data_IF_164723944026
#
_entry.id   IF_164723944026
#
_cell.length_a   1.000
_cell.length_b   1.000
_cell.length_c   1.000
_cell.angle_alpha   90.00
_cell.angle_beta   90.00
_cell.angle_gamma   90.00
#
_symmetry.space_group_name_H-M   'P 1'
#
loop_
_entity.id
_entity.type
_entity.pdbx_description
1 polymer ?
#
# COMPACT_ATOMS: atom_id res chain seq x y z
N UNK A 1 -37.99 0.17 -47.80
CA UNK A 1 -37.53 -1.46 -47.90
C UNK A 1 -36.36 -1.76 -47.94
N UNK A 2 -35.82 -2.74 -47.33
CA UNK A 2 -36.03 -3.95 -47.24
C UNK A 2 -35.39 -5.07 -48.43
N UNK A 3 -34.47 -6.02 -48.21
CA UNK A 3 -33.60 -7.03 -48.70
C UNK A 3 -32.65 -6.64 -49.80
N UNK A 4 -31.90 -6.83 -50.70
CA UNK A 4 -30.54 -8.42 -49.72
C UNK A 4 -29.67 -8.49 -51.32
N UNK A 5 -28.50 -8.78 -50.22
CA UNK A 5 -27.78 -9.55 -51.11
C UNK A 5 -26.86 -9.94 -50.45
N UNK A 6 -27.12 -12.18 -50.58
CA UNK A 6 -25.94 -12.46 -50.68
C UNK A 6 -25.16 -13.17 -51.69
N UNK A 7 -23.45 -13.16 -52.23
CA UNK A 7 -23.43 -14.02 -52.49
C UNK A 7 -22.25 -14.37 -52.28
N UNK A 8 -21.89 -15.80 -52.30
CA UNK A 8 -20.33 -16.22 -51.81
C UNK A 8 -19.35 -16.82 -52.83
N UNK A 9 -18.70 -16.84 -52.75
CA UNK A 9 -17.59 -17.81 -53.67
C UNK A 9 -16.18 -17.51 -54.34
N UNK A 10 -15.30 -18.00 -54.26
CA UNK A 10 -14.02 -18.49 -54.85
C UNK A 10 -12.65 -18.09 -54.47
N UNK A 11 -11.18 -19.28 -54.92
CA UNK A 11 -10.27 -19.58 -54.81
C UNK A 11 -9.19 -18.50 -56.05
N UNK A 12 -8.01 -18.10 -55.56
CA UNK A 12 -7.28 -18.60 -56.50
C UNK A 12 -5.95 -18.40 -55.85
N UNK A 13 -5.11 -19.72 -55.76
CA UNK A 13 -3.43 -19.36 -55.40
C UNK A 13 -2.85 -19.11 -56.59
N UNK A 14 -1.97 -17.96 -56.68
CA UNK A 14 -0.86 -18.26 -57.65
C UNK A 14 0.68 -17.54 -56.99
N UNK A 15 1.62 -18.31 -57.27
CA UNK A 15 2.88 -18.43 -56.80
C UNK A 15 4.03 -17.49 -57.50
N UNK A 16 5.38 -17.56 -57.09
CA UNK A 16 6.98 -17.65 -57.59
C UNK A 16 7.08 -15.65 -57.37
N UNK A 17 8.02 -15.74 -56.59
CA UNK A 17 9.68 -16.38 -57.16
C UNK A 17 10.79 -14.27 -57.05
N UNK A 18 11.42 -13.68 -56.79
CA UNK A 18 13.07 -14.87 -56.30
C UNK A 18 13.90 -13.67 -56.08
N UNK A 19 14.88 -14.03 -55.16
CA UNK A 19 16.46 -13.19 -55.64
C UNK A 19 17.18 -13.82 -53.98
N UNK A 20 18.12 -14.31 -54.42
CA UNK A 20 18.98 -14.46 -53.77
C UNK A 20 20.18 -13.82 -52.51
N UNK A 21 20.53 -14.92 -51.32
CA UNK A 21 22.15 -13.94 -50.65
C UNK A 21 22.48 -15.45 -49.43
N UNK A 22 23.21 -16.26 -50.13
CA UNK A 22 23.61 -16.96 -49.33
C UNK A 22 25.06 -16.83 -48.80
N UNK A 23 25.68 -17.10 -47.73
CA UNK A 23 26.51 -18.18 -47.62
C UNK A 23 26.81 -19.00 -46.36
N UNK A 24 27.56 -19.78 -46.60
CA UNK A 24 27.90 -21.33 -46.28
C UNK A 24 29.44 -22.11 -45.88
N UNK A 25 29.41 -22.76 -44.52
CA UNK A 25 28.88 -23.35 -44.11
C UNK A 25 29.18 -24.22 -43.25
N UNK A 26 29.85 -24.92 -41.85
CA UNK A 26 30.45 -25.25 -40.34
C UNK A 26 31.51 -25.69 -40.19
N UNK A 27 31.86 -26.40 -39.20
CA UNK A 27 32.59 -27.40 -38.95
C UNK A 27 32.38 -28.10 -37.21
N UNK A 28 32.14 -29.26 -37.62
CA UNK A 28 31.79 -30.11 -35.77
C UNK A 28 32.97 -30.81 -35.48
N UNK A 29 33.31 -31.20 -33.92
CA UNK A 29 33.92 -32.68 -33.52
C UNK A 29 33.99 -31.68 -31.87
N UNK A 30 33.43 -32.89 -30.85
CA UNK A 30 33.65 -33.83 -30.73
C UNK A 30 34.69 -34.06 -30.10
N UNK A 31 35.13 -34.52 -28.80
CA UNK A 31 36.59 -35.32 -28.17
C UNK A 31 36.21 -35.94 -27.03
N UNK A 32 37.02 -36.76 -26.98
CA UNK A 32 36.28 -37.68 -26.38
C UNK A 32 36.85 -37.80 -24.37
N UNK A 33 36.39 -38.23 -23.47
CA UNK A 33 36.74 -38.47 -22.26
C UNK A 33 37.88 -39.72 -21.56
N UNK A 34 38.92 -39.27 -22.14
CA UNK A 34 39.75 -40.38 -20.96
C UNK A 34 40.43 -40.31 -20.30
N UNK A 35 40.68 -40.49 -18.82
CA UNK A 35 41.35 -40.05 -17.30
C UNK A 35 42.64 -41.06 -17.35
N UNK A 36 43.87 -40.20 -16.80
CA UNK A 36 44.66 -40.75 -15.91
C UNK A 36 45.48 -40.00 -15.26
N UNK A 37 45.28 -40.49 -14.14
CA UNK A 37 46.09 -40.45 -13.15
C UNK A 37 47.09 -40.48 -12.97
N UNK A 38 48.22 -38.93 -12.28
CA UNK A 38 49.07 -39.12 -11.46
C UNK A 38 49.80 -37.76 -10.62
N UNK A 39 50.49 -37.88 -9.28
CA UNK A 39 51.03 -37.10 -8.37
C UNK A 39 52.66 -36.30 -9.14
N UNK A 40 52.06 -34.96 -8.49
CA UNK A 40 53.30 -35.13 -7.75
C UNK A 40 53.11 -33.35 -6.85
N UNK A 41 53.76 -33.65 -5.84
CA UNK A 41 53.26 -32.28 -4.86
C UNK A 41 55.46 -31.69 -5.00
N UNK A 42 55.44 -30.55 -5.03
CA UNK A 42 56.10 -29.86 -4.44
C UNK A 42 55.68 -28.42 -4.23
N UNK A 43 56.79 -27.31 -3.15
CA UNK A 43 55.95 -26.25 -2.51
C UNK A 43 57.14 -25.61 -2.57
N UNK A 44 57.09 -23.85 -2.60
CA UNK A 44 57.86 -22.57 -2.40
C UNK A 44 59.66 -22.32 -3.23
N UNK A 45 59.47 -21.54 -4.17
CA UNK A 45 60.45 -20.08 -3.41
C UNK A 45 60.32 -19.06 -3.93
N UNK A 46 59.87 -17.63 -3.26
CA UNK A 46 60.26 -16.84 -3.97
C UNK A 46 61.50 -16.48 -4.12
N UNK A 47 62.04 -15.33 -4.91
CA UNK A 47 63.31 -14.58 -4.95
C UNK A 47 63.14 -13.28 -5.57
N UNK A 48 62.82 -12.06 -5.27
CA UNK A 48 62.75 -10.65 -5.67
C UNK A 48 64.81 -10.83 -6.73
N UNK A 49 64.40 -10.02 -7.40
CA UNK A 49 65.64 -9.64 -8.97
C UNK A 49 65.17 -8.46 -9.49
N UNK A 50 66.23 -7.18 -9.61
CA UNK A 50 65.41 -6.11 -9.84
C UNK A 50 66.37 -5.50 -11.21
N UNK A 51 65.93 -4.39 -11.78
CA UNK A 51 66.66 -3.49 -12.96
C UNK A 51 65.99 -4.13 -14.09
N UNK A 52 65.77 -3.34 -15.10
CA UNK A 52 65.67 -1.19 -15.54
C UNK A 52 64.85 -0.68 -16.28
N UNK A 53 64.49 0.24 -16.43
CA UNK A 53 63.77 0.93 -18.07
C UNK A 53 62.20 1.70 -18.10
N UNK A 54 63.04 2.67 -17.75
CA UNK A 54 62.70 4.16 -18.32
C UNK A 54 61.28 4.41 -19.12
N UNK A 55 60.11 4.80 -19.15
CA UNK A 55 60.05 5.99 -19.58
C UNK A 55 59.47 7.02 -19.00
N UNK A 56 59.25 8.56 -19.32
CA UNK A 56 58.88 9.74 -18.34
C UNK A 56 57.69 9.71 -19.08
N UNK A 57 56.29 10.52 -18.15
CA UNK A 57 55.14 11.16 -18.02
C UNK A 57 55.20 11.96 -17.32
N UNK A 58 55.08 13.28 -17.52
CA UNK A 58 54.65 14.19 -16.72
C UNK A 58 53.27 14.64 -15.93
N UNK A 59 52.88 14.59 -14.74
CA UNK A 59 51.73 14.98 -14.17
C UNK A 59 52.08 16.27 -13.78
N UNK A 60 51.82 17.23 -14.29
CA UNK A 60 51.72 18.95 -13.21
C UNK A 60 51.13 19.61 -12.46
N UNK A 61 51.68 19.21 -11.12
CA UNK A 61 50.27 20.00 -9.64
C UNK A 61 50.01 21.74 -10.27
N UNK A 62 48.84 21.51 -10.19
CA UNK A 62 47.99 22.96 -10.41
C UNK A 62 47.85 23.50 -8.82
N UNK A 63 49.04 24.75 -8.26
CA UNK A 63 49.08 25.59 -7.18
C UNK A 63 48.00 26.42 -7.52
N UNK A 64 47.03 26.72 -6.12
CA UNK A 64 46.08 27.58 -5.47
C UNK A 64 46.94 29.22 -5.40
N UNK A 65 46.85 30.21 -6.01
CA UNK A 65 47.23 31.38 -5.33
C UNK A 65 46.11 31.59 -3.75
N UNK A 66 46.97 32.87 -3.11
CA UNK A 66 46.62 32.89 -1.72
C UNK A 66 45.34 33.91 -1.55
N UNK A 67 44.95 33.88 0.32
CA UNK A 67 43.37 35.16 0.69
C UNK A 67 44.33 36.18 0.57
N UNK A 68 43.36 37.03 0.41
CA UNK A 68 43.29 38.38 0.73
C UNK A 68 42.57 38.77 2.33
N UNK A 69 42.99 39.61 2.75
CA UNK A 69 42.18 39.86 4.48
C UNK A 69 41.19 41.20 4.20
N UNK A 70 40.09 40.71 4.85
CA UNK A 70 39.05 41.71 5.32
C UNK A 70 37.97 41.97 6.68
N UNK A 71 38.74 42.45 8.20
CA UNK A 71 37.89 41.64 8.45
C UNK A 71 36.82 42.88 9.01
N UNK A 72 35.64 42.75 9.85
CA UNK A 72 34.97 42.80 11.11
C UNK A 72 34.41 42.11 12.12
N UNK A 73 34.87 42.88 13.42
CA UNK A 73 34.64 42.09 14.58
C UNK A 73 32.93 42.86 15.03
N UNK A 74 31.90 41.80 14.82
CA UNK A 74 31.18 42.54 15.95
C UNK A 74 30.54 40.87 16.27
N UNK A 75 30.51 40.72 18.02
CA UNK A 75 29.59 39.87 18.92
C UNK A 75 28.43 40.00 19.21
N UNK A 76 27.99 38.83 19.44
CA UNK A 76 27.19 38.63 19.59
C UNK A 76 26.81 37.59 20.94
N UNK A 77 26.26 37.04 22.00
CA UNK A 77 25.87 35.48 22.75
C UNK A 77 24.90 35.29 22.09
N UNK A 78 24.66 33.98 21.81
CA UNK A 78 23.30 33.08 21.68
C UNK A 78 22.56 33.09 22.83
N UNK A 79 21.41 33.88 22.29
CA UNK A 79 19.84 33.49 23.03
C UNK A 79 19.09 32.32 22.99
N UNK A 80 19.58 31.74 24.10
CA UNK A 80 18.44 30.42 25.04
C UNK A 80 17.30 30.96 25.01
N UNK A 81 16.37 30.58 23.92
CA UNK A 81 15.15 30.54 24.39
C UNK A 81 14.28 29.57 24.77
N UNK A 82 13.53 29.23 25.97
CA UNK A 82 12.80 28.43 26.51
C UNK A 82 11.84 27.53 25.88
N UNK A 83 11.75 25.99 25.73
CA UNK A 83 10.96 25.05 25.05
C UNK A 83 9.74 24.99 25.71
N UNK A 84 9.00 25.92 25.35
CA UNK A 84 7.38 25.46 25.31
C UNK A 84 7.02 24.57 24.90
N UNK A 85 6.34 23.15 25.99
CA UNK A 85 5.75 22.36 25.14
C UNK A 85 4.20 22.57 24.67
N UNK A 86 3.60 22.26 23.77
CA UNK A 86 2.21 21.99 23.48
C UNK A 86 1.31 21.43 24.46
N UNK A 87 0.39 21.86 24.91
CA UNK A 87 -0.56 21.81 26.09
C UNK A 87 -1.59 20.92 24.86
N UNK A 88 -2.24 19.64 25.93
CA UNK A 88 -2.83 18.69 25.28
C UNK A 88 -4.03 19.37 24.93
N UNK A 89 -4.84 19.22 24.28
CA UNK A 89 -6.43 19.73 23.64
C UNK A 89 -7.44 19.26 24.64
N UNK A 90 -7.74 20.67 24.55
CA UNK A 90 -8.99 20.86 26.01
C UNK A 90 -10.28 20.40 25.58
N UNK A 91 -11.18 19.65 26.05
CA UNK A 91 -12.43 19.29 26.35
C UNK A 91 -13.02 19.64 25.32
N UNK A 92 -13.19 20.99 24.54
CA UNK A 92 -13.70 22.16 23.78
C UNK A 92 -13.59 21.85 22.45
N UNK A 93 -12.74 20.94 21.82
CA UNK A 93 -12.82 20.75 20.89
C UNK A 93 -13.11 19.26 19.85
N UNK A 94 -13.58 18.60 21.15
CA UNK A 94 -14.44 17.13 20.67
C UNK A 94 -16.29 17.20 20.53
N UNK A 95 -16.43 18.79 20.71
CA UNK A 95 -17.93 19.52 20.28
C UNK A 95 -18.91 19.47 18.97
N UNK A 96 -17.82 19.37 17.91
CA UNK A 96 -18.13 19.28 16.38
C UNK A 96 -19.35 18.66 15.95
N UNK A 97 -19.33 17.09 16.08
CA UNK A 97 -20.33 15.92 15.79
C UNK A 97 -21.89 16.32 16.37
N UNK A 98 -21.47 16.36 17.64
CA UNK A 98 -23.35 17.08 18.09
C UNK A 98 -23.82 18.18 17.76
N UNK A 99 -24.24 18.75 16.09
CA UNK A 99 -25.26 19.20 15.72
C UNK A 99 -26.18 19.13 14.75
N UNK A 100 -25.84 17.87 14.14
CA UNK A 100 -26.67 17.52 13.12
C UNK A 100 -27.62 16.23 12.72
N UNK A 101 -27.88 15.56 14.02
CA UNK A 101 -28.76 14.75 14.45
C UNK A 101 -29.86 14.97 15.11
N UNK A 102 -30.70 16.31 15.52
CA UNK A 102 -31.58 16.83 16.11
C UNK A 102 -32.33 18.08 15.08
N UNK A 103 -32.82 17.74 14.27
CA UNK A 103 -34.19 18.46 13.72
C UNK A 103 -35.03 17.47 12.64
N UNK A 104 -36.14 17.51 13.77
CA UNK A 104 -37.36 17.09 12.20
C UNK A 104 -38.17 15.58 13.27
N UNK A 105 -39.46 15.52 14.01
CA UNK A 105 -40.55 15.46 13.82
C UNK A 105 -41.03 16.05 14.88
N UNK A 106 -41.56 16.95 14.50
CA UNK A 106 -43.09 17.19 15.66
C UNK A 106 -43.97 16.72 15.31
N UNK A 107 -44.69 16.00 16.74
CA UNK A 107 -45.64 15.42 16.59
C UNK A 107 -46.75 15.60 18.22
N UNK A 108 -47.75 16.44 17.82
CA UNK A 108 -48.71 16.37 19.09
C UNK A 108 -49.51 15.27 19.51
N UNK A 109 -49.49 14.75 20.63
CA UNK A 109 -50.75 14.24 21.11
C UNK A 109 -50.88 13.45 22.63
N UNK A 110 -51.75 14.07 23.21
CA UNK A 110 -52.12 13.24 24.15
C UNK A 110 -52.09 11.86 25.52
N UNK A 111 -52.25 12.59 26.79
CA UNK A 111 -52.42 11.38 27.73
C UNK A 111 -53.91 10.93 27.45
N UNK A 112 -53.65 10.20 28.12
CA UNK A 112 -54.73 9.37 29.34
C UNK A 112 -54.04 8.75 30.43
N UNK A 113 -55.05 8.56 31.92
CA UNK A 113 -54.74 7.76 32.66
C UNK A 113 -54.93 6.61 33.39
N UNK A 114 -54.43 5.51 34.16
CA UNK A 114 -54.37 4.95 35.08
C UNK A 114 -55.92 3.79 35.10
N UNK A 115 -55.08 2.35 34.53
CA UNK A 115 -55.25 1.49 35.75
C UNK A 115 -54.72 0.38 35.95
N UNK A 116 -54.84 -0.34 37.01
CA UNK A 116 -53.95 -1.41 37.60
C UNK A 116 -54.41 -3.21 37.47
N UNK A 117 -53.24 -3.19 37.36
CA UNK A 117 -52.98 -4.95 38.05
C UNK A 117 -51.95 -5.53 38.08
N UNK A 118 -51.76 -5.81 39.07
CA UNK A 118 -49.86 -6.94 39.62
C UNK A 118 -49.98 -7.94 39.21
N UNK A 119 -48.83 -8.36 38.48
CA UNK A 119 -48.28 -9.76 38.21
C UNK A 119 -46.80 -9.42 38.55
N UNK A 120 -46.41 -10.66 39.03
CA UNK A 120 -44.83 -11.09 39.16
C UNK A 120 -43.65 -10.29 38.44
N UNK A 121 -42.88 -9.58 39.40
CA UNK A 121 -41.51 -9.31 38.80
C UNK A 121 -40.82 -10.92 38.53
N UNK A 122 -40.29 -10.51 36.87
CA UNK A 122 -39.08 -11.61 37.23
C UNK A 122 -37.68 -10.72 37.40
N UNK A 123 -36.49 -11.23 38.23
CA UNK A 123 -35.40 -10.50 38.29
C UNK A 123 -34.84 -9.91 37.40
N UNK A 124 -34.28 -8.93 37.79
CA UNK A 124 -33.85 -7.77 36.61
C UNK A 124 -32.19 -8.24 36.05
N UNK A 125 -32.56 -9.24 34.91
CA UNK A 125 -31.40 -9.77 34.33
C UNK A 125 -30.63 -8.42 33.68
N UNK A 126 -29.54 -7.93 34.10
CA UNK A 126 -28.87 -7.30 33.57
C UNK A 126 -28.69 -7.09 31.77
N UNK A 127 -29.94 -6.00 30.80
CA UNK A 127 -29.88 -5.70 30.05
C UNK A 127 -28.28 -4.44 29.65
N UNK A 128 -27.05 -5.46 29.47
CA UNK A 128 -26.44 -4.55 28.74
C UNK A 128 -27.09 -4.08 27.81
N UNK A 129 -27.21 -2.51 28.07
CA UNK A 129 -27.63 -1.90 27.06
C UNK A 129 -26.39 -1.54 26.20
N UNK A 130 -25.54 -2.47 25.44
CA UNK A 130 -24.12 -2.44 24.40
C UNK A 130 -24.92 -0.71 23.95
N UNK A 131 -23.63 -0.10 24.37
CA UNK A 131 -23.37 1.52 24.23
C UNK A 131 -23.33 1.22 22.92
N UNK A 132 -23.89 2.01 22.10
CA UNK A 132 -23.60 2.55 20.69
C UNK A 132 -22.22 2.92 20.73
N UNK A 133 -21.04 2.51 20.33
CA UNK A 133 -19.47 2.86 20.26
C UNK A 133 -19.43 3.28 18.83
N UNK A 134 -19.94 4.92 18.80
CA UNK A 134 -18.77 5.41 17.79
C UNK A 134 -17.46 5.36 17.84
N UNK A 135 -17.13 5.27 16.81
CA UNK A 135 -15.42 4.97 16.71
C UNK A 135 -14.55 5.69 17.44
N UNK A 136 -14.40 5.42 18.52
CA UNK A 136 -12.95 5.79 19.45
C UNK A 136 -12.16 6.30 19.26
N UNK A 137 -11.51 6.12 17.56
CA UNK A 137 -10.95 7.16 16.92
C UNK A 137 -10.81 6.34 15.84
N UNK A 138 -10.78 7.33 14.74
CA UNK A 138 -10.61 7.22 13.32
C UNK A 138 -9.23 6.93 12.51
N UNK A 139 -8.76 5.83 11.91
CA UNK A 139 -7.53 5.48 11.36
C UNK A 139 -7.71 5.48 9.48
N UNK A 140 -7.37 6.08 9.04
CA UNK A 140 -6.65 6.43 7.65
C UNK A 140 -5.33 5.56 7.59
N UNK A 141 -6.13 4.46 6.77
CA UNK A 141 -4.81 2.93 6.48
C UNK A 141 -4.08 3.82 5.17
N UNK A 142 -4.50 4.12 4.73
CA UNK A 142 -3.91 4.64 3.29
C UNK A 142 -3.50 6.33 2.99
N UNK A 143 -2.37 6.77 3.33
CA UNK A 143 -2.33 8.12 2.47
C UNK A 143 -0.38 8.09 2.18
N UNK A 144 -0.23 9.41 1.13
CA UNK A 144 0.66 9.15 0.97
C UNK A 144 1.58 11.05 1.35
N UNK A 145 3.13 11.54 1.24
CA UNK A 145 3.69 12.50 1.38
C UNK A 145 4.64 12.65 0.37
N UNK A 146 5.11 14.02 0.28
CA UNK A 146 6.08 14.44 -0.76
C UNK A 146 5.46 14.52 -2.07
N UNK A 147 6.17 14.58 -3.26
CA UNK A 147 5.70 14.66 -4.59
C UNK A 147 6.38 13.38 -5.34
N UNK A 148 5.02 12.57 -5.91
CA UNK A 148 5.12 11.51 -6.44
C UNK A 148 5.24 11.54 -7.79
N UNK A 149 4.50 12.43 -8.56
CA UNK A 149 4.32 12.93 -9.75
C UNK A 149 5.29 14.12 -10.39
N UNK A 150 6.01 14.59 -11.75
CA UNK A 150 6.20 15.77 -11.81
C UNK A 150 4.98 16.74 -12.15
N UNK A 151 5.42 17.42 -11.43
CA UNK A 151 4.37 18.97 -11.81
C UNK A 151 3.32 18.59 -10.66
N UNK A 152 2.97 17.61 -10.10
CA UNK A 152 2.24 17.86 -8.99
C UNK A 152 2.51 18.45 -8.19
N UNK A 153 1.48 19.15 -7.56
CA UNK A 153 1.85 20.24 -5.69
C UNK A 153 2.29 18.81 -5.01
N UNK A 154 2.83 19.31 -4.27
CA UNK A 154 3.65 18.31 -3.27
C UNK A 154 2.64 18.00 -2.00
N UNK A 155 2.31 16.93 -1.30
CA UNK A 155 1.43 17.01 -0.22
C UNK A 155 2.55 17.16 1.04
N UNK A 156 2.53 18.09 2.30
CA UNK A 156 2.90 18.15 3.35
C UNK A 156 2.14 17.65 4.23
N UNK A 157 3.34 17.04 5.33
CA UNK A 157 2.53 17.04 6.67
C UNK A 157 1.60 17.55 7.45
N UNK A 158 1.75 19.35 7.44
CA UNK A 158 0.98 20.26 8.08
C UNK A 158 -0.32 20.13 6.81
N UNK A 159 -0.06 19.99 5.74
CA UNK A 159 -1.33 20.07 4.80
C UNK A 159 -2.19 18.67 4.93
N UNK A 160 -1.77 17.55 5.03
CA UNK A 160 -1.95 16.44 5.20
C UNK A 160 -3.06 16.77 6.38
N UNK A 161 -2.48 17.28 7.92
CA UNK A 161 -2.92 17.22 8.97
C UNK A 161 -4.27 18.25 9.27
N UNK A 162 -4.11 19.12 8.16
CA UNK A 162 -5.49 19.81 7.80
C UNK A 162 -6.00 19.78 7.36
N UNK A 163 -5.93 17.96 6.46
CA UNK A 163 -7.15 17.61 5.52
C UNK A 163 -7.60 16.19 6.19
N UNK A 164 -7.19 15.82 7.40
CA UNK A 164 -7.58 15.14 8.56
C UNK A 164 -8.60 15.09 9.55
N UNK A 165 -8.17 16.63 9.85
CA UNK A 165 -8.65 17.30 10.96
C UNK A 165 -10.01 17.91 10.27
N UNK A 166 -10.23 18.47 9.37
CA UNK A 166 -11.44 18.34 8.58
C UNK A 166 -12.58 17.07 8.31
N UNK A 167 -11.93 16.37 7.86
CA UNK A 167 -12.40 14.51 7.79
C UNK A 167 -12.47 14.06 8.96
N UNK A 168 -11.83 14.24 10.06
CA UNK A 168 -12.89 13.95 11.52
C UNK A 168 -11.50 12.30 11.59
N UNK A 169 -10.42 12.76 11.15
CA UNK A 169 -9.54 11.28 10.92
C UNK A 169 -8.44 12.03 12.18
N UNK A 170 -8.32 10.87 13.23
CA UNK A 170 -7.51 10.59 14.40
C UNK A 170 -6.31 10.51 13.88
N UNK A 171 -5.71 9.16 13.02
CA UNK A 171 -4.22 8.93 12.84
C UNK A 171 -4.43 8.44 11.29
N UNK A 172 -3.40 8.71 10.80
CA UNK A 172 -3.07 8.33 9.23
C UNK A 172 -1.69 7.49 9.46
N UNK A 173 -1.73 6.34 8.40
CA UNK A 173 -0.87 5.70 8.21
C UNK A 173 0.56 6.28 6.43
N UNK A 174 1.39 6.77 6.40
CA UNK A 174 1.77 6.98 5.66
C UNK A 174 2.51 6.06 4.85
N UNK A 175 2.37 5.77 3.81
CA UNK A 175 2.70 4.92 2.97
C UNK A 175 4.38 5.35 2.09
N UNK A 176 5.20 4.63 1.94
CA UNK A 176 6.67 5.21 1.27
C UNK A 176 6.68 4.35 -0.73
N UNK A 177 7.19 5.48 -1.25
CA UNK A 177 7.04 4.32 -2.45
C UNK A 177 9.34 4.23 -2.54
N UNK A 178 9.03 3.24 -2.48
CA UNK A 178 10.61 2.68 -3.10
C UNK A 178 10.78 1.98 -4.33
N UNK A 179 9.41 1.86 -5.87
CA UNK A 179 9.09 1.08 -6.02
C UNK A 179 9.48 1.78 -7.43
N UNK A 180 10.10 1.46 -8.52
CA UNK A 180 9.57 2.83 -9.91
C UNK A 180 8.71 2.66 -10.72
N UNK A 181 7.08 2.01 -10.59
CA UNK A 181 6.38 1.68 -10.95
C UNK A 181 5.37 2.48 -10.40
N UNK A 182 4.16 3.25 -11.44
CA UNK A 182 2.72 3.83 -10.82
C UNK A 182 3.24 5.38 -10.56
N UNK A 183 4.45 5.91 -10.34
CA UNK A 183 5.00 7.31 -9.83
C UNK A 183 5.90 7.43 -10.85
N UNK A 184 6.60 9.20 -10.85
CA UNK A 184 7.45 9.69 -11.77
C UNK A 184 8.34 9.73 -10.37
N UNK A 185 8.33 9.85 -9.27
CA UNK A 185 9.53 10.29 -8.09
C UNK A 185 9.42 9.05 -6.97
N UNK A 186 10.55 8.66 -6.48
CA UNK A 186 10.16 7.99 -5.43
C UNK A 186 10.18 8.51 -4.18
N UNK A 187 9.97 8.31 -3.29
CA UNK A 187 9.51 8.59 -1.49
C UNK A 187 9.71 7.33 -0.64
N UNK A 188 11.41 7.82 -0.46
CA UNK A 188 11.67 6.47 0.38
C UNK A 188 11.23 6.66 2.04
N UNK A 189 11.71 5.53 2.13
CA UNK A 189 10.94 5.38 4.04
C UNK A 189 12.23 6.45 5.05
N UNK A 190 13.18 6.85 4.35
CA UNK A 190 14.19 7.47 5.04
C UNK A 190 13.20 8.86 5.62
N UNK A 191 12.93 9.21 4.21
CA UNK A 191 12.44 10.56 3.98
C UNK A 191 10.89 10.92 4.60
N UNK A 192 9.91 9.28 4.27
CA UNK A 192 8.77 9.28 4.76
C UNK A 192 8.85 9.59 6.72
N UNK A 193 9.80 8.36 7.41
CA UNK A 193 10.39 8.88 8.75
C UNK A 193 10.85 10.42 9.16
N UNK A 194 11.04 11.14 8.04
CA UNK A 194 11.71 12.74 8.64
C UNK A 194 10.80 13.26 8.38
N UNK A 195 9.59 12.96 7.89
CA UNK A 195 8.52 13.99 7.74
C UNK A 195 7.17 13.55 8.54
N UNK A 196 7.38 12.69 8.49
CA UNK A 196 6.34 12.36 9.99
C UNK A 196 6.83 12.57 11.29
N UNK A 197 8.47 12.72 11.52
CA UNK A 197 8.60 12.98 12.87
C UNK A 197 8.51 13.98 13.94
N UNK A 198 8.20 14.83 13.70
CA UNK A 198 7.34 15.72 14.41
C UNK A 198 5.58 15.60 14.77
N UNK A 199 4.99 14.39 14.80
CA UNK A 199 3.61 14.13 14.31
C UNK A 199 3.25 12.68 14.55
N UNK A 200 4.12 11.60 15.33
CA UNK A 200 4.36 10.65 15.37
C UNK A 200 2.86 10.15 16.32
N UNK A 201 2.56 10.91 16.90
CA UNK A 201 0.97 10.79 17.46
C UNK A 201 -0.48 10.96 16.80
N UNK A 202 -0.16 11.07 15.45
CA UNK A 202 -0.77 11.54 14.28
C UNK A 202 -0.35 10.67 13.11
N UNK A 203 0.52 10.87 12.70
CA UNK A 203 1.16 9.92 11.24
C UNK A 203 2.23 8.97 12.00
N UNK A 204 1.67 7.46 11.47
CA UNK A 204 2.18 6.03 11.39
C UNK A 204 3.39 6.04 10.06
N UNK A 205 4.53 5.91 10.06
CA UNK A 205 5.30 5.82 9.02
C UNK A 205 4.90 4.16 8.66
N UNK A 206 5.01 3.77 7.60
CA UNK A 206 5.08 2.46 6.80
C UNK A 206 6.46 2.69 6.02
N UNK A 207 7.30 1.41 6.33
CA UNK A 207 8.48 1.21 5.25
C UNK A 207 8.12 0.55 4.03
N UNK A 208 9.42 0.48 2.98
CA UNK A 208 8.87 -0.21 2.02
C UNK A 208 10.37 -0.55 1.19
N UNK A 209 10.92 -1.22 0.89
CA UNK A 209 11.68 -1.94 0.43
C UNK A 209 11.34 -2.46 -1.48
N UNK A 210 12.13 -2.33 -2.12
CA UNK A 210 11.93 -2.72 -3.47
C UNK A 210 12.18 -4.12 -3.66
N UNK A 211 11.39 -5.14 -3.73
CA UNK A 211 12.03 -6.74 -3.60
C UNK A 211 13.18 -7.18 -4.85
N UNK A 212 13.18 -6.50 -5.81
CA UNK A 212 14.40 -6.86 -7.13
C UNK A 212 15.75 -6.01 -6.57
N UNK A 213 15.77 -6.11 -4.64
CA UNK A 213 16.85 -5.29 -4.89
C UNK A 213 18.26 -6.28 -4.66
N UNK A 214 19.62 -6.21 -4.90
CA UNK A 214 20.33 -6.60 -5.05
C UNK A 214 20.26 -7.96 -6.66
N UNK A 215 20.91 -8.91 -5.92
CA UNK A 215 20.84 -9.90 -6.91
C UNK A 215 19.65 -10.91 -6.45
N UNK A 216 18.57 -11.55 -7.13
CA UNK A 216 17.66 -12.61 -6.47
C UNK A 216 18.63 -13.80 -5.59
N UNK A 217 17.81 -13.99 -4.71
CA UNK A 217 18.37 -15.42 -3.98
C UNK A 217 19.66 -14.84 -2.80
N UNK A 218 20.09 -13.71 -3.52
CA UNK A 218 20.67 -12.67 -2.21
C UNK A 218 20.82 -11.71 -1.58
N UNK A 219 19.04 -11.47 -1.76
CA UNK A 219 18.67 -10.60 -0.66
C UNK A 219 17.57 -10.91 0.60
N UNK A 220 18.65 -10.69 1.91
CA UNK A 220 17.66 -10.04 2.93
C UNK A 220 17.31 -9.04 3.25
N UNK A 221 15.88 -8.46 3.27
CA UNK A 221 15.09 -7.41 3.81
C UNK A 221 15.52 -7.28 5.26
N UNK A 222 15.39 -8.26 5.76
CA UNK A 222 15.54 -8.49 7.19
C UNK A 222 16.30 -7.41 8.29
N UNK A 223 17.58 -7.08 8.29
CA UNK A 223 18.25 -6.06 8.98
C UNK A 223 17.96 -4.31 8.46
N UNK A 224 17.24 -4.75 7.26
CA UNK A 224 16.89 -3.21 6.77
C UNK A 224 15.61 -3.29 7.37
N UNK A 225 14.05 -3.72 7.72
CA UNK A 225 13.17 -3.67 8.57
C UNK A 225 13.23 -3.34 9.86
N UNK A 226 14.32 -4.34 10.54
CA UNK A 226 14.79 -3.95 11.76
C UNK A 226 15.13 -2.58 11.98
N UNK A 227 16.27 -2.00 11.48
CA UNK A 227 16.90 -0.75 10.91
C UNK A 227 15.14 0.19 11.55
N UNK A 228 14.31 0.00 10.09
CA UNK A 228 12.99 0.73 10.02
C UNK A 228 11.92 0.96 11.41
N UNK A 229 12.07 -0.67 11.80
CA UNK A 229 10.93 -1.14 12.74
C UNK A 229 11.75 0.16 14.04
N UNK A 230 12.73 -0.06 14.41
CA UNK A 230 13.75 0.97 15.28
C UNK A 230 13.83 2.67 14.97
N UNK A 231 13.29 2.58 14.15
CA UNK A 231 12.68 4.52 13.67
C UNK A 231 11.22 4.79 13.91
N UNK A 232 10.65 3.89 14.25
CA UNK A 232 8.96 3.81 14.81
C UNK A 232 8.41 3.99 13.34
N UNK A 233 8.88 2.71 12.53
CA UNK A 233 7.88 1.83 11.14
C UNK A 233 6.64 1.07 11.55
N UNK A 234 5.67 0.96 11.95
CA UNK A 234 4.81 -0.01 12.36
C UNK A 234 3.99 -1.06 11.14
N UNK A 235 4.73 -0.78 10.05
CA UNK A 235 4.47 -1.57 8.56
C UNK A 235 4.64 -1.63 7.63
N UNK A 236 5.01 -2.66 6.60
CA UNK A 236 5.53 -2.39 5.12
C UNK A 236 3.96 -1.73 4.38
N UNK A 237 4.45 -1.04 3.18
CA UNK A 237 4.07 -0.23 2.26
C UNK A 237 4.64 0.88 1.12
N UNK A 238 3.71 1.19 0.39
CA UNK A 238 2.99 0.38 -0.37
C UNK A 238 3.63 -0.25 -1.76
N UNK A 239 3.64 -2.12 -1.61
CA UNK A 239 4.18 -2.78 -2.42
C UNK A 239 3.71 -2.62 -3.87
N UNK A 240 4.32 -1.80 -4.70
CA UNK A 240 4.36 -1.71 -5.75
C UNK A 240 5.02 -2.49 -6.69
N UNK A 241 5.70 -3.56 -6.74
CA UNK A 241 6.57 -4.08 -7.62
C UNK A 241 5.76 -4.29 -8.81
N UNK A 242 6.23 -4.55 -9.75
CA UNK A 242 5.99 -4.74 -11.35
C UNK A 242 6.46 -6.57 -11.62
N UNK A 243 6.09 -7.09 -10.66
CA UNK A 243 6.32 -8.79 -10.62
C UNK A 243 4.95 -9.36 -10.10
N UNK A 244 4.86 -10.51 -10.45
CA UNK A 244 4.14 -11.90 -10.14
C UNK A 244 3.79 -11.49 -8.52
N UNK A 245 2.54 -11.76 -7.99
CA UNK A 245 2.73 -11.52 -6.94
C UNK A 245 3.05 -13.21 -5.94
N UNK A 246 3.36 -14.13 -6.39
CA UNK A 246 4.31 -14.84 -5.82
C UNK A 246 5.60 -14.89 -6.38
N UNK A 247 5.86 -14.07 -7.07
CA UNK A 247 7.65 -14.26 -7.32
C UNK A 247 8.13 -14.26 -6.08
N UNK A 248 9.04 -15.24 -6.14
CA UNK A 248 9.92 -15.36 -5.16
C UNK A 248 11.21 -14.09 -4.29
N UNK A 249 10.80 -13.01 -5.57
CA UNK A 249 11.41 -11.70 -5.09
C UNK A 249 10.42 -11.58 -3.81
N UNK A 250 9.22 -11.47 -4.46
CA UNK A 250 8.00 -10.52 -3.26
C UNK A 250 8.33 -11.30 -2.51
N UNK A 251 8.07 -13.18 -2.27
CA UNK A 251 8.56 -14.06 -1.34
C UNK A 251 9.41 -13.43 -0.25
N UNK A 252 10.56 -13.40 -0.39
CA UNK A 252 11.20 -12.78 0.75
C UNK A 252 10.95 -11.30 1.43
N UNK A 253 10.02 -10.54 1.49
CA UNK A 253 9.46 -9.52 2.01
C UNK A 253 8.37 -10.21 2.80
N UNK A 254 7.15 -11.03 2.03
CA UNK A 254 6.65 -11.69 2.87
C UNK A 254 6.67 -12.52 4.07
N UNK A 255 7.69 -12.99 3.80
CA UNK A 255 8.59 -14.32 4.38
C UNK A 255 8.65 -13.17 6.00
N UNK A 256 9.53 -12.21 5.46
CA UNK A 256 10.36 -10.93 6.53
C UNK A 256 9.45 -10.62 7.28
N UNK A 257 8.31 -9.82 6.82
CA UNK A 257 7.12 -9.32 7.47
C UNK A 257 6.66 -10.06 8.56
N UNK A 258 6.39 -10.99 7.96
CA UNK A 258 5.41 -12.19 8.97
C UNK A 258 6.50 -12.84 9.85
N UNK A 259 7.89 -12.60 10.21
CA UNK A 259 8.37 -13.02 11.33
C UNK A 259 8.71 -12.13 12.14
N UNK A 260 8.53 -10.46 11.96
CA UNK A 260 8.96 -9.13 12.15
C UNK A 260 7.15 -8.82 12.66
N UNK A 261 6.26 -9.32 12.37
CA UNK A 261 4.56 -8.81 12.59
C UNK A 261 4.23 -7.96 11.88
N UNK A 262 4.78 -7.04 10.92
CA UNK A 262 4.78 -6.50 10.13
C UNK A 262 3.38 -6.98 9.16
N UNK A 263 2.46 -5.75 8.86
CA UNK A 263 1.69 -5.83 8.03
C UNK A 263 1.61 -5.58 7.20
N UNK A 264 1.36 -5.50 5.69
CA UNK A 264 1.56 -5.44 4.32
C UNK A 264 1.01 -5.07 3.58
N UNK A 265 0.93 -3.99 3.04
CA UNK A 265 -0.29 -3.10 2.06
C UNK A 265 0.62 -3.14 0.59
N UNK A 266 0.05 -4.12 -0.24
CA UNK A 266 -0.10 -4.51 -1.86
C UNK A 266 -1.56 -3.71 -2.66
N UNK A 267 -0.95 -2.75 -3.79
CA UNK A 267 -1.60 -2.98 -4.44
C UNK A 267 -1.61 -3.78 -5.74
N UNK A 268 -2.88 -4.25 -6.64
CA UNK A 268 -2.75 -5.03 -7.12
C UNK A 268 -3.45 -4.74 -8.21
N UNK A 269 -2.77 -4.31 -9.84
CA UNK A 269 -3.65 -4.05 -11.09
C UNK A 269 -2.99 -4.70 -12.24
N UNK A 270 -2.82 -4.55 -13.30
CA UNK A 270 -2.60 -4.92 -14.77
C UNK A 270 -1.14 -5.54 -14.75
N UNK A 271 -0.38 -4.49 -14.28
CA UNK A 271 1.37 -4.78 -14.17
C UNK A 271 1.89 -5.60 -12.69
N UNK A 272 1.30 -4.58 -11.56
CA UNK A 272 1.68 -4.51 -10.09
C UNK A 272 1.14 -5.74 -9.55
N UNK A 273 2.48 -6.56 -8.70
CA UNK A 273 1.81 -7.64 -8.13
C UNK A 273 0.92 -8.63 -9.24
N UNK A 274 0.96 -8.43 -10.48
CA UNK A 274 -0.06 -9.26 -11.46
C UNK A 274 -0.03 -11.04 -11.05
N UNK A 275 -1.55 -10.93 -11.12
CA UNK A 275 -2.32 -12.38 -11.09
C UNK A 275 -3.06 -12.97 -12.11
N UNK A 276 -3.55 -14.00 -11.56
CA UNK A 276 -4.65 -14.09 -12.81
C UNK A 276 -5.91 -14.24 -12.51
N UNK A 277 -6.79 -14.22 -13.28
CA UNK A 277 -8.46 -13.87 -13.08
C UNK A 277 -8.63 -14.98 -12.30
N UNK A 278 -9.35 -14.26 -10.67
CA UNK A 278 -9.63 -15.11 -9.47
C UNK A 278 -8.75 -15.42 -8.63
N UNK A 279 -7.57 -14.56 -8.88
CA UNK A 279 -6.53 -14.42 -7.63
C UNK A 279 -5.75 -15.94 -7.53
N UNK A 280 -5.79 -17.24 -8.19
CA UNK A 280 -4.82 -18.36 -7.59
C UNK A 280 -3.82 -17.69 -6.97
N UNK A 281 -2.42 -17.04 -7.30
CA UNK A 281 -1.34 -17.19 -6.85
C UNK A 281 -1.28 -16.31 -5.77
N UNK A 282 -2.24 -15.10 -5.46
CA UNK A 282 -1.98 -14.64 -4.55
C UNK A 282 -2.79 -15.77 -3.34
N UNK A 283 -3.88 -16.45 -3.21
CA UNK A 283 -4.72 -17.29 -2.30
C UNK A 283 -3.29 -18.72 -2.37
N UNK A 284 -2.43 -19.28 -3.34
CA UNK A 284 -1.54 -19.61 -2.89
C UNK A 284 -0.52 -18.84 -1.45
N UNK A 285 -0.18 -17.64 -1.65
CA UNK A 285 0.33 -16.55 -1.00
C UNK A 285 -0.32 -16.76 0.67
N UNK A 286 -1.44 -16.08 0.61
CA UNK A 286 -1.95 -16.09 1.72
C UNK A 286 -2.11 -17.91 2.43
N UNK A 287 -2.24 -19.25 2.01
CA UNK A 287 -1.43 -20.17 2.20
C UNK A 287 -0.12 -20.34 2.69
N UNK A 288 0.71 -19.98 1.88
CA UNK A 288 1.79 -20.40 2.43
C UNK A 288 2.49 -19.30 3.50
N UNK A 289 2.17 -18.36 3.77
CA UNK A 289 2.33 -17.48 4.88
C UNK A 289 1.53 -16.69 5.43
N UNK A 290 1.43 -17.58 6.23
CA UNK A 290 -0.32 -17.56 7.38
C UNK A 290 0.19 -16.27 8.78
N UNK A 291 1.44 -16.07 9.01
CA UNK A 291 1.67 -15.63 9.87
C UNK A 291 2.01 -14.03 9.25
N UNK A 292 1.92 -13.98 7.93
CA UNK A 292 2.21 -12.42 7.07
C UNK A 292 0.49 -11.68 7.24
N UNK A 293 0.48 -10.59 7.46
CA UNK A 293 -1.17 -9.99 7.19
C UNK A 293 -1.00 -9.28 6.14
N UNK A 294 -1.79 -9.75 5.17
CA UNK A 294 -2.03 -8.64 3.32
C UNK A 294 -3.10 -8.00 4.10
N UNK A 295 -2.42 -6.87 3.74
CA UNK A 295 -3.79 -5.96 3.13
C UNK A 295 -3.42 -5.36 1.98
N UNK A 296 -4.76 -5.55 1.02
CA UNK A 296 -5.09 -5.52 -0.16
C UNK A 296 -6.00 -4.72 -0.95
N UNK A 297 -5.39 -4.01 -1.53
CA UNK A 297 -6.06 -2.92 -2.62
C UNK A 297 -5.98 -2.81 -4.21
N UNK A 298 -6.21 -1.93 -4.92
CA UNK A 298 -6.22 -1.25 -6.28
C UNK A 298 -7.46 -2.38 -7.36
N UNK A 299 -6.74 -1.93 -8.46
CA UNK A 299 -8.40 -2.21 -9.31
C UNK A 299 -8.66 -3.73 -9.75
N UNK A 300 -7.18 -4.25 -9.40
CA UNK A 300 -7.32 -5.59 -10.17
C UNK A 300 -7.82 -6.61 -8.61
N UNK A 301 -7.57 -6.33 -7.66
CA UNK A 301 -8.55 -6.76 -6.12
C UNK A 301 -9.71 -6.66 -6.39
N UNK A 302 -10.27 -5.52 -6.25
CA UNK A 302 -11.05 -4.82 -6.18
C UNK A 302 -12.00 -4.90 -7.38
N UNK A 303 -11.70 -5.75 -8.07
CA UNK A 303 -12.38 -6.24 -9.38
C UNK A 303 -12.61 -7.43 -9.04
N UNK A 304 -12.08 -8.41 -8.23
CA UNK A 304 -12.34 -9.96 -8.29
C UNK A 304 -13.94 -9.77 -7.05
N UNK A 305 -14.16 -8.79 -6.74
CA UNK A 305 -15.43 -8.39 -6.04
C UNK A 305 -16.88 -9.14 -6.47
N UNK A 306 -16.61 -8.95 -8.43
CA UNK A 306 -17.37 -9.18 -9.31
C UNK A 306 -17.16 -10.77 -10.04
N UNK A 307 -18.44 -11.89 -9.90
CA UNK A 307 -17.85 -13.07 -10.62
C UNK A 307 -17.34 -12.44 -12.45
N UNK A 308 -16.85 -13.21 -12.62
CA UNK A 308 -16.25 -13.53 -14.25
C UNK A 308 -16.03 -11.66 -14.56
N UNK A 309 -15.80 -11.10 -13.79
CA UNK A 309 -15.14 -9.69 -14.63
C UNK A 309 -13.76 -9.53 -15.02
N UNK A 310 -14.46 -9.32 -16.48
CA UNK A 310 -13.22 -10.05 -17.40
C UNK A 310 -12.36 -8.15 -18.23
N UNK A 311 -12.93 -7.33 -17.78
CA UNK A 311 -12.09 -5.85 -18.35
C UNK A 311 -10.74 -5.89 -17.40
N UNK A 312 -9.31 -5.60 -18.28
CA UNK A 312 -8.62 -5.42 -17.74
C UNK A 312 -7.68 -4.27 -16.89
N UNK A 313 -8.92 -3.16 -17.79
CA UNK A 313 -9.11 -1.73 -17.35
C UNK A 313 -9.64 -1.04 -16.51
N UNK A 314 -9.30 -0.45 -15.96
CA UNK A 314 -10.07 0.93 -14.86
C UNK A 314 -10.97 -0.36 -13.82
N UNK A 315 -12.20 0.59 -13.85
CA UNK A 315 -12.78 0.37 -12.63
C UNK A 315 -14.32 -0.44 -13.47
N UNK A 316 -14.84 -1.30 -13.20
CA UNK A 316 -15.86 -2.05 -13.48
C UNK A 316 -17.06 -1.19 -12.75
N UNK A 317 -17.49 -1.42 -13.98
CA UNK A 317 -18.83 -0.37 -13.92
C UNK A 317 -20.25 -1.29 -13.93
N UNK A 318 -21.65 -0.59 -13.62
CA UNK A 318 -22.66 -1.52 -13.19
C UNK A 318 -22.43 -1.94 -11.73
N UNK A 319 -23.83 -3.52 -11.71
CA UNK A 319 -23.93 -4.12 -10.38
C UNK A 319 -22.89 -5.32 -10.79
N UNK A 320 -22.78 -5.24 -9.23
CA UNK A 320 -21.58 -6.44 -8.66
C UNK A 320 -22.35 -7.69 -9.50
N UNK A 321 -21.61 -8.61 -9.78
CA UNK A 321 -21.97 -10.18 -10.08
C UNK A 321 -22.22 -11.16 -9.02
N UNK A 322 -23.16 -11.68 -8.55
CA UNK A 322 -22.66 -12.42 -7.17
C UNK A 322 -21.64 -13.48 -7.53
N UNK A 323 -20.76 -14.07 -6.41
CA UNK A 323 -19.80 -15.26 -6.42
C UNK A 323 -18.24 -14.98 -6.93
N UNK A 324 -17.94 -13.57 -6.50
CA UNK A 324 -16.94 -13.12 -6.94
C UNK A 324 -15.79 -13.79 -5.95
N UNK A 325 -14.57 -13.12 -5.93
CA UNK A 325 -13.54 -14.04 -5.41
C UNK A 325 -12.98 -13.58 -4.34
N UNK A 326 -13.09 -11.89 -4.14
CA UNK A 326 -12.47 -11.04 -2.90
C UNK A 326 -13.30 -11.37 -1.56
N UNK A 327 -14.64 -11.48 -2.07
CA UNK A 327 -15.66 -12.31 -0.91
C UNK A 327 -15.46 -13.79 -0.34
N UNK A 328 -14.91 -14.42 -1.29
CA UNK A 328 -14.33 -15.81 -0.67
C UNK A 328 -12.79 -15.55 -0.04
N UNK A 329 -12.33 -14.87 -0.09
CA UNK A 329 -10.80 -15.19 0.12
C UNK A 329 -11.04 -14.58 1.98
N UNK A 330 -11.48 -13.19 1.65
CA UNK A 330 -11.60 -12.45 3.16
C UNK A 330 -12.46 -13.21 4.20
N UNK A 331 -13.42 -14.29 3.52
CA UNK A 331 -14.20 -15.27 4.47
C UNK A 331 -12.98 -16.16 4.88
N UNK A 332 -12.22 -16.50 4.37
CA UNK A 332 -11.49 -18.04 4.46
C UNK A 332 -9.80 -17.79 5.23
N UNK A 333 -9.58 -16.68 5.06
CA UNK A 333 -8.17 -16.07 5.25
C UNK A 333 -8.09 -15.09 6.32
N UNK A 334 -7.45 -15.57 7.17
CA UNK A 334 -7.94 -15.00 8.60
C UNK A 334 -6.51 -13.87 8.46
N UNK A 335 -5.47 -13.68 7.92
CA UNK A 335 -4.53 -12.82 7.75
C UNK A 335 -4.48 -11.86 6.32
N UNK A 336 -5.79 -11.97 5.46
CA UNK A 336 -6.17 -11.09 4.88
C UNK A 336 -6.83 -9.85 5.21
N UNK A 337 -6.89 -8.57 4.67
CA UNK A 337 -7.67 -7.33 5.18
C UNK A 337 -8.18 -6.92 3.45
N UNK A 338 -9.31 -5.69 3.23
CA UNK A 338 -9.03 -4.80 1.98
C UNK A 338 -9.37 -3.83 2.47
N UNK A 339 -8.26 -3.01 1.52
CA UNK A 339 -8.33 -1.25 1.96
C UNK A 339 -9.25 -0.98 0.84
N UNK A 340 -9.87 -0.32 1.38
CA UNK A 340 -11.28 0.61 0.57
C UNK A 340 -10.48 1.77 -0.02
N UNK A 341 -10.01 1.80 0.74
CA UNK A 341 -9.27 3.34 -1.05
C UNK A 341 -8.42 3.32 -2.13
N UNK A 342 -8.53 4.86 -2.35
CA UNK A 342 -8.79 5.22 -4.04
C UNK A 342 -9.84 5.39 -5.02
N UNK A 343 -10.00 5.54 -5.70
CA UNK A 343 -10.97 5.30 -6.60
C UNK A 343 -11.13 3.53 -6.62
N UNK A 344 -10.51 3.08 -6.48
CA UNK A 344 -11.05 1.44 -6.56
C UNK A 344 -11.83 0.54 -6.10
N UNK A 345 -11.43 0.79 -4.13
CA UNK A 345 -12.20 0.12 -3.02
C UNK A 345 -13.74 1.28 -2.93
N UNK A 346 -13.49 2.17 -3.20
CA UNK A 346 -15.28 3.15 -3.22
C UNK A 346 -15.63 2.62 -4.00
N UNK A 347 -15.08 2.55 -5.58
CA UNK A 347 -15.95 2.20 -6.76
C UNK A 347 -16.78 0.55 -6.16
N UNK A 348 -15.94 -0.57 -5.71
CA UNK A 348 -16.36 -1.74 -5.29
C UNK A 348 -17.33 -1.71 -4.82
N UNK A 349 -17.63 -0.99 -3.86
CA UNK A 349 -19.06 -0.62 -2.75
C UNK A 349 -20.04 0.14 -3.07
N UNK A 350 -19.37 1.22 -4.12
CA UNK A 350 -20.39 2.17 -3.86
C UNK A 350 -21.41 2.22 -5.33
N UNK A 351 -20.77 0.96 -5.97
CA UNK A 351 -21.70 1.22 -7.96
C UNK A 351 -22.43 0.52 -7.87
N UNK A 352 -23.34 -0.12 -6.77
CA UNK A 352 -24.34 -1.47 -6.37
C UNK A 352 -25.00 -1.23 -5.20
N UNK A 353 -25.32 -0.62 -4.84
CA UNK A 353 -26.79 0.03 -3.81
C UNK A 353 -27.10 -1.25 -2.72
N UNK A 354 -27.24 -2.54 -3.58
CA UNK A 354 -27.86 -3.74 -3.21
C UNK A 354 -27.05 -4.56 -2.68
N UNK A 355 -25.81 -4.26 -3.14
CA UNK A 355 -24.51 -5.66 -3.04
C UNK A 355 -23.37 -4.59 -2.04
N UNK A 356 -23.19 -3.49 -1.88
CA UNK A 356 -22.37 -2.71 -1.05
C UNK A 356 -22.25 -2.54 0.37
N UNK A 357 -23.82 -2.61 0.79
CA UNK A 357 -24.47 -2.24 2.39
C UNK A 357 -23.98 -3.99 2.72
N UNK A 358 -24.49 -5.26 2.10
CA UNK A 358 -24.23 -6.27 2.58
C UNK A 358 -22.97 -6.78 2.54
N UNK A 359 -21.85 -6.53 1.57
CA UNK A 359 -20.98 -6.85 1.24
C UNK A 359 -19.72 -6.05 2.46
N UNK A 360 -20.54 -4.46 2.86
CA UNK A 360 -19.33 -4.10 4.05
C UNK A 360 -19.63 -4.96 5.53
N UNK A 361 -20.75 -4.64 5.69
CA UNK A 361 -21.60 -5.75 7.12
C UNK A 361 -21.47 -7.01 7.07
N UNK A 362 -20.73 -8.18 5.93
CA UNK A 362 -20.62 -9.83 5.84
C UNK A 362 -18.61 -9.48 6.23
N UNK A 363 -18.30 -8.33 5.65
CA UNK A 363 -16.74 -8.58 5.81
C UNK A 363 -15.78 -7.22 6.78
N UNK A 364 -16.81 -6.37 7.59
CA UNK A 364 -16.99 -5.42 8.92
C UNK A 364 -15.61 -5.63 9.43
N UNK A 365 -14.95 -6.98 9.72
CA UNK A 365 -14.46 -7.25 10.65
C UNK A 365 -12.78 -7.52 9.88
N UNK A 366 -12.55 -7.00 8.66
CA UNK A 366 -11.88 -7.26 7.03
C UNK A 366 -11.08 -6.29 6.30
N UNK A 367 -12.25 -5.46 6.80
CA UNK A 367 -12.43 -4.13 5.97
C UNK A 367 -11.79 -3.23 6.50
N UNK A 368 -10.72 -2.22 5.77
CA UNK A 368 -9.97 -0.72 5.77
C UNK A 368 -10.37 0.60 5.58
N UNK A 369 -10.57 1.30 6.19
CA UNK A 369 -10.85 2.84 5.60
C UNK A 369 -9.25 3.21 5.54
N UNK A 370 -8.69 3.38 3.59
CA UNK A 370 -8.02 4.33 3.53
C UNK A 370 -8.75 5.63 2.56
N UNK A 371 -7.74 6.61 2.39
CA UNK A 371 -7.95 7.76 1.43
C UNK A 371 -7.55 7.63 -0.02
N UNK A 372 -6.65 7.17 0.33
CA UNK A 372 -5.23 7.19 -1.14
C UNK A 372 -5.01 8.51 -1.38
N UNK A 373 -4.67 9.58 -0.16
CA UNK A 373 -4.69 11.26 -0.15
C UNK A 373 -2.90 11.30 -0.59
N UNK A 374 -2.88 11.61 -2.11
CA UNK A 374 -1.55 11.96 -2.46
C UNK A 374 -1.53 13.43 -2.66
N UNK A 375 -2.22 14.26 -3.04
CA UNK A 375 -1.96 15.51 -3.83
C UNK A 375 -3.15 16.99 -2.66
N UNK A 376 -2.76 17.60 -2.19
CA UNK A 376 -3.87 18.95 -1.67
C UNK A 376 -4.53 19.14 -2.86
N UNK A 377 -6.05 19.46 -2.52
CA UNK A 377 -7.32 19.23 -3.27
C UNK A 377 -7.64 17.94 -3.60
N UNK A 378 -6.93 17.06 -3.79
CA UNK A 378 -7.67 15.54 -4.26
C UNK A 378 -9.34 15.60 -3.82
N UNK A 379 -9.77 14.82 -4.73
CA UNK A 379 -11.46 14.71 -3.89
C UNK A 379 -11.55 12.97 -3.45
N UNK A 380 -11.96 12.81 -2.24
CA UNK A 380 -12.41 11.53 -1.29
C UNK A 380 -13.47 11.25 -1.35
N UNK A 381 -14.26 11.01 -2.34
CA UNK A 381 -15.51 10.13 -2.19
C UNK A 381 -15.82 9.09 -1.25
N UNK A 382 -14.94 8.72 -0.87
CA UNK A 382 -14.69 7.18 -0.15
C UNK A 382 -15.03 8.13 1.79
N UNK A 383 -14.47 8.98 1.73
CA UNK A 383 -14.59 9.94 3.16
C UNK A 383 -16.21 10.44 3.31
N UNK A 384 -16.73 11.01 2.26
CA UNK A 384 -18.46 11.23 1.79
C UNK A 384 -19.36 10.17 1.98
N UNK A 385 -19.02 8.86 1.53
CA UNK A 385 -19.26 7.48 1.41
C UNK A 385 -19.45 6.94 3.25
N UNK A 386 -18.84 7.35 4.10
CA UNK A 386 -18.90 7.17 5.36
C UNK A 386 -19.50 8.41 6.31
N UNK A 387 -19.49 8.97 5.46
CA UNK A 387 -20.88 10.57 6.16
C UNK A 387 -22.15 9.65 6.81
N UNK A 388 -22.39 9.42 5.97
CA UNK A 388 -23.97 8.90 5.62
C UNK A 388 -23.87 7.33 5.03
N UNK A 389 -23.33 6.81 6.36
CA UNK A 389 -23.00 5.17 6.05
C UNK A 389 -23.89 4.11 5.77
N UNK A 390 -24.02 2.89 4.58
CA UNK A 390 -25.53 2.44 4.35
C UNK A 390 -25.49 1.19 5.40
N UNK A 391 -24.53 1.24 6.43
CA UNK A 391 -24.37 0.01 7.70
C UNK A 391 -24.45 0.32 9.17
N UNK A 392 -24.75 -0.58 10.02
CA UNK A 392 -25.14 -0.26 11.21
C UNK A 392 -23.13 0.99 11.83
N UNK A 393 -23.39 1.30 12.54
CA UNK A 393 -22.64 1.99 13.23
C UNK A 393 -21.80 1.22 13.95
N UNK A 394 -22.14 -0.39 14.46
CA UNK A 394 -20.67 -1.00 14.58
C UNK A 394 -19.81 -1.51 13.34
N UNK A 395 -20.06 -1.80 12.26
CA UNK A 395 -19.40 -1.98 10.87
C UNK A 395 -19.07 -0.82 10.61
N UNK A 396 -19.50 0.67 10.51
CA UNK A 396 -18.59 1.60 10.87
C UNK A 396 -17.78 1.78 11.32
N UNK A 397 -17.42 2.06 12.97
CA UNK A 397 -16.30 1.78 13.94
C UNK A 397 -15.72 1.02 13.43
N UNK A 398 -15.83 -0.72 13.41
CA UNK A 398 -14.96 -1.58 12.96
C UNK A 398 -13.77 -1.00 11.70
N UNK A 399 -15.15 -0.53 10.74
CA UNK A 399 -13.58 -0.23 9.34
C UNK A 399 -13.12 1.06 9.48
N UNK A 400 -13.67 1.91 9.90
CA UNK A 400 -13.42 3.42 10.19
C UNK A 400 -11.97 3.28 10.79
N UNK A 401 -11.95 2.42 11.51
CA UNK A 401 -10.30 2.51 12.99
C UNK A 401 -10.45 0.97 13.89
N UNK A 402 -11.49 0.55 14.31
CA UNK A 402 -11.12 -1.00 15.53
C UNK A 402 -10.24 -1.53 14.73
N UNK A 403 -10.38 -1.82 13.48
CA UNK A 403 -9.39 -3.17 12.09
C UNK A 403 -8.03 -2.79 12.42
N UNK A 404 -7.97 -1.33 11.90
CA UNK A 404 -6.87 -0.92 11.93
C UNK A 404 -6.02 -0.49 13.12
N UNK A 405 -6.36 -0.46 14.59
CA UNK A 405 -6.51 -0.36 15.73
C UNK A 405 -5.70 -1.49 15.81
N UNK A 406 -6.42 -2.56 15.90
CA UNK A 406 -6.05 -3.88 15.63
C UNK A 406 -4.77 -4.38 15.55
N UNK A 407 -5.21 -4.52 14.29
CA UNK A 407 -3.59 -4.58 13.72
C UNK A 407 -2.55 -3.73 13.70
N UNK A 408 -2.28 -2.35 14.45
CA UNK A 408 -1.14 -1.78 14.14
C UNK A 408 -0.81 -1.58 16.36
N UNK A 409 -1.64 -2.30 16.69
CA UNK A 409 -1.11 -2.44 18.59
C UNK A 409 -1.30 -1.46 19.55
N UNK A 410 -2.46 -0.53 18.61
CA UNK A 410 -2.49 1.32 19.28
C UNK A 410 -3.34 1.77 20.26
#
# INVERSE_FOLDING_TARGET
MRLALKTDAQHAETDASLCHGRYFLPLTSHFTVVGHRSTSRRAWQARAGSRTGSRRGECRNRSWPPRTTGGRKTGRRPLTLPLTQPSAPTRKQRSRYNRILAIGHTGTGLRPSNNASAKARPSPATRHSAREEEPSMVIDDHVHLGQLRHGQEPLTASRLLRQMDKWGVDKAVVLSVENPEEVDLYVPTRDILRMCRRHRDRLIPFCNIDPRRRYPGHFDPTPMLEDYIGQGCQGFGENLAGIPVDDPMNQVLYEACGKLGLPLMMHFDYWINRDEPGMPNFEKMLRKYPATVFMAHGPNFWREISKNETDPSGYPTGKVRKGGRVDKLLAKYPNLYGDLSAGSGHNAIARDPNFGPAFLERNQDKLLFGTDYLTPKQECPLVAYFQDPPVPKQAVSKIMGANAQKLLGL
#
